data_IF_600527484980
#
_entry.id   IF_600527484980
#
_cell.length_a   1.000
_cell.length_b   1.000
_cell.length_c   1.000
_cell.angle_alpha   90.00
_cell.angle_beta   90.00
_cell.angle_gamma   90.00
#
_symmetry.space_group_name_H-M   'P 1'
#
loop_
_entity.id
_entity.type
_entity.pdbx_description
1 polymer ?
#
# COMPACT_ATOMS: atom_id res chain seq x y z
N UNK A 1 -9.66 -9.46 7.81
CA UNK A 1 -8.56 -8.75 8.40
C UNK A 1 -9.16 -7.30 8.81
N UNK A 2 -9.50 -6.58 9.92
CA UNK A 2 -9.77 -5.54 9.41
C UNK A 2 -8.63 -4.58 10.47
N UNK A 3 -8.15 -3.54 8.94
CA UNK A 3 -6.88 -2.93 9.41
C UNK A 3 -7.05 -1.90 10.88
N UNK A 4 -6.22 -1.75 11.69
CA UNK A 4 -6.41 -1.40 13.11
C UNK A 4 -6.43 0.50 12.99
N UNK A 5 -5.16 0.74 11.97
CA UNK A 5 -5.00 2.19 11.61
C UNK A 5 -5.88 2.80 10.19
N UNK A 6 -5.87 4.13 10.45
CA UNK A 6 -6.46 4.86 9.23
C UNK A 6 -5.01 5.44 7.96
N UNK A 7 -4.41 4.77 7.15
CA UNK A 7 -3.00 5.57 6.37
C UNK A 7 -1.94 4.82 6.42
N UNK A 8 -1.86 4.31 5.37
CA UNK A 8 -0.12 3.32 4.84
C UNK A 8 1.08 4.43 5.51
N UNK A 9 2.02 4.75 6.47
CA UNK A 9 2.99 5.53 6.22
C UNK A 9 4.33 4.95 6.68
N UNK A 10 4.54 4.32 5.39
CA UNK A 10 5.82 3.22 5.16
C UNK A 10 7.54 4.45 5.61
N UNK A 11 7.15 5.61 5.66
CA UNK A 11 8.13 6.49 6.65
C UNK A 11 8.79 6.30 7.59
N UNK A 12 7.23 6.16 8.30
CA UNK A 12 7.40 5.50 9.91
C UNK A 12 7.69 4.31 9.99
N UNK A 13 7.55 3.39 9.28
CA UNK A 13 7.87 1.85 9.28
C UNK A 13 9.05 1.98 9.52
N UNK A 14 9.81 2.68 7.62
CA UNK A 14 11.19 2.60 7.65
C UNK A 14 12.25 3.21 8.68
N UNK A 15 11.73 4.33 9.83
CA UNK A 15 12.38 4.78 10.29
C UNK A 15 12.40 3.89 11.97
N UNK A 16 11.15 3.51 12.43
CA UNK A 16 11.59 2.59 13.30
C UNK A 16 12.61 1.40 12.89
N UNK A 17 12.18 0.87 11.79
CA UNK A 17 13.42 -0.25 11.46
C UNK A 17 14.72 0.10 11.79
N UNK A 18 15.20 1.21 11.15
CA UNK A 18 16.95 2.05 10.88
C UNK A 18 16.88 2.04 12.62
N UNK A 19 15.88 2.26 13.29
CA UNK A 19 16.18 2.15 15.43
C UNK A 19 16.37 1.03 15.64
N UNK A 20 15.82 -0.09 15.55
CA UNK A 20 15.29 -1.23 16.23
C UNK A 20 16.44 -1.99 15.56
N UNK A 21 16.90 -1.89 14.24
CA UNK A 21 17.65 -3.25 13.03
C UNK A 21 19.21 -2.82 13.44
N UNK A 22 19.62 -2.97 14.42
CA UNK A 22 21.26 -2.67 14.35
C UNK A 22 22.21 -3.74 13.34
N UNK A 23 21.87 -4.74 13.15
CA UNK A 23 22.92 -6.24 12.53
C UNK A 23 21.73 -5.84 10.79
N UNK A 24 23.10 -5.89 9.77
CA UNK A 24 22.71 -5.91 8.75
C UNK A 24 21.16 -8.01 8.04
N UNK A 25 20.12 -7.26 7.47
CA UNK A 25 19.29 -8.31 8.06
C UNK A 25 18.15 -7.83 6.49
N UNK A 26 17.19 -9.24 6.14
CA UNK A 26 16.47 -9.04 5.29
C UNK A 26 15.54 -8.42 5.84
N UNK A 27 14.70 -7.47 4.89
CA UNK A 27 13.49 -7.03 5.11
C UNK A 27 12.53 -7.31 4.02
N UNK A 28 11.61 -7.64 4.45
CA UNK A 28 10.08 -7.76 3.38
C UNK A 28 9.27 -6.75 3.48
N UNK A 29 9.10 -5.48 2.60
CA UNK A 29 8.34 -4.50 2.81
C UNK A 29 7.17 -4.65 2.09
N UNK A 30 5.84 -5.49 2.44
CA UNK A 30 4.71 -5.65 2.20
C UNK A 30 3.75 -4.26 2.24
N UNK A 31 3.23 -4.00 0.42
CA UNK A 31 1.97 -2.86 0.85
C UNK A 31 1.84 -2.69 -0.94
N UNK A 32 0.39 -2.05 -1.17
CA UNK A 32 0.19 -1.69 -2.10
C UNK A 32 0.86 -0.91 -2.79
N UNK A 33 1.74 0.26 -2.15
CA UNK A 33 2.43 1.27 -2.18
C UNK A 33 1.65 2.52 -2.86
N UNK A 34 0.62 2.94 -1.92
CA UNK A 34 -0.42 4.10 -2.53
C UNK A 34 0.39 5.28 -2.40
N UNK A 35 1.17 5.20 -1.36
CA UNK A 35 2.05 6.12 -0.68
C UNK A 35 2.81 6.91 -1.57
N UNK A 36 3.05 8.34 -1.78
CA UNK A 36 3.82 9.33 -2.19
C UNK A 36 4.97 8.88 -2.40
N UNK A 37 5.80 8.24 -3.81
CA UNK A 37 7.17 8.02 -3.24
C UNK A 37 8.23 8.41 -2.65
N UNK A 38 8.57 10.09 -2.63
CA UNK A 38 8.62 11.23 -1.99
C UNK A 38 8.78 11.22 -0.77
N UNK A 39 7.78 10.54 0.02
CA UNK A 39 7.89 10.64 1.24
C UNK A 39 8.47 9.45 2.10
N UNK A 40 9.15 8.26 1.14
CA UNK A 40 9.22 7.31 2.23
C UNK A 40 10.71 7.00 1.31
N UNK A 41 11.15 7.84 0.16
CA UNK A 41 12.61 7.40 -0.90
C UNK A 41 13.27 7.71 -0.34
N UNK A 42 13.99 8.78 0.88
CA UNK A 42 14.83 8.76 1.71
C UNK A 42 15.51 7.81 2.68
N UNK A 43 14.30 7.36 3.43
CA UNK A 43 14.24 6.27 4.54
C UNK A 43 14.34 5.34 3.48
N UNK A 44 13.71 4.81 2.95
CA UNK A 44 14.41 3.69 2.12
C UNK A 44 15.60 3.55 1.84
N UNK A 45 16.04 4.58 0.81
CA UNK A 45 17.47 4.48 0.23
C UNK A 45 18.56 4.16 2.09
N UNK A 46 18.09 4.65 3.06
CA UNK A 46 18.82 4.52 4.01
C UNK A 46 18.63 3.08 4.65
N UNK A 47 17.75 2.60 4.45
CA UNK A 47 17.56 1.33 4.98
C UNK A 47 18.01 0.23 3.94
N UNK A 48 18.38 0.29 2.71
CA UNK A 48 18.93 -0.15 1.96
C UNK A 48 20.58 -0.04 1.77
N UNK A 49 21.10 0.40 2.32
CA UNK A 49 22.53 0.74 2.74
C UNK A 49 22.51 -0.26 3.72
N UNK A 50 22.31 -0.14 4.50
CA UNK A 50 22.54 -1.27 5.65
C UNK A 50 21.33 -2.68 6.11
N UNK A 51 20.34 -3.02 4.74
CA UNK A 51 19.83 -3.93 5.02
C UNK A 51 19.31 -4.43 3.52
N UNK A 52 18.80 -5.70 3.26
CA UNK A 52 18.79 -6.34 2.19
C UNK A 52 17.00 -6.01 2.05
N UNK A 53 16.46 -4.58 1.28
CA UNK A 53 14.72 -4.73 1.20
C UNK A 53 14.70 -5.06 0.19
N UNK A 54 13.29 -6.11 -0.05
CA UNK A 54 12.42 -6.52 -0.80
C UNK A 54 11.13 -6.03 -0.91
N UNK A 55 10.49 -5.64 -1.38
CA UNK A 55 9.64 -4.98 -2.00
C UNK A 55 8.42 -5.93 -2.23
N UNK A 56 7.13 -6.28 -1.76
CA UNK A 56 6.42 -6.87 -2.01
C UNK A 56 4.82 -6.27 -2.67
N UNK A 57 4.91 -6.22 -3.60
CA UNK A 57 3.10 -4.95 -3.92
C UNK A 57 1.95 -6.08 -3.85
N UNK A 58 1.17 -5.74 -3.34
CA UNK A 58 0.25 -6.10 -3.11
C UNK A 58 -1.21 -5.66 -4.03
N UNK A 59 -1.09 -6.06 -5.29
CA UNK A 59 -2.02 -6.24 -5.91
C UNK A 59 -3.31 -7.10 -6.34
N UNK A 60 -4.70 -6.40 -6.01
CA UNK A 60 -5.57 -7.16 -6.79
C UNK A 60 -5.86 -7.46 -7.78
N UNK A 61 -5.98 -8.63 -8.08
CA UNK A 61 -6.48 -8.60 -9.38
C UNK A 61 -8.13 -7.66 -10.05
N UNK A 62 -8.90 -8.02 -8.83
CA UNK A 62 -10.15 -7.60 -8.97
C UNK A 62 -10.25 -5.96 -9.80
N UNK A 63 -8.90 -5.36 -8.74
CA UNK A 63 -8.37 -4.04 -9.60
C UNK A 63 -8.60 -3.53 -10.49
N UNK A 64 -7.99 -5.05 -11.56
CA UNK A 64 -7.80 -4.59 -13.14
C UNK A 64 -8.67 -5.14 -13.72
N UNK A 65 -9.61 -5.89 -13.62
CA UNK A 65 -10.92 -6.31 -14.46
C UNK A 65 -12.49 -5.77 -13.38
N UNK A 66 -12.87 -4.52 -14.08
CA UNK A 66 -13.96 -4.37 -13.83
C UNK A 66 -14.74 -5.30 -14.91
N UNK A 67 -14.89 -6.04 -15.26
CA UNK A 67 -15.61 -6.58 -16.14
C UNK A 67 -17.22 -5.95 -16.18
N UNK A 68 -17.71 -5.97 -16.93
CA UNK A 68 -19.17 -5.25 -17.21
C UNK A 68 -20.22 -5.68 -16.52
N UNK A 69 -20.61 -5.54 -14.91
CA UNK A 69 -20.82 -6.26 -13.54
C UNK A 69 -22.07 -5.25 -13.21
N UNK A 70 -22.53 -4.44 -14.21
CA UNK A 70 -23.83 -3.28 -14.00
C UNK A 70 -23.40 -2.54 -12.45
N UNK A 71 -24.05 -2.70 -11.42
CA UNK A 71 -23.91 -2.04 -10.60
C UNK A 71 -23.26 -1.58 -9.45
N UNK A 72 -21.84 -1.12 -9.38
CA UNK A 72 -20.93 -2.00 -8.39
C UNK A 72 -20.84 -1.28 -7.10
N UNK A 73 -20.85 -1.36 -5.87
CA UNK A 73 -20.48 -0.79 -4.71
C UNK A 73 -19.16 -0.54 -4.50
N UNK A 74 -18.65 0.33 -4.76
CA UNK A 74 -16.97 0.38 -4.37
C UNK A 74 -16.62 0.87 -2.84
N UNK A 75 -16.39 0.42 -1.76
CA UNK A 75 -16.19 1.00 -0.48
C UNK A 75 -14.41 1.29 -0.59
N UNK A 76 -14.10 2.14 -0.18
CA UNK A 76 -13.11 3.01 0.03
C UNK A 76 -12.52 2.28 1.77
N UNK A 77 -11.32 1.47 1.89
CA UNK A 77 -11.17 0.95 2.57
C UNK A 77 -10.52 1.87 3.47
N UNK A 78 -10.10 2.97 3.26
CA UNK A 78 -9.57 4.44 4.34
C UNK A 78 -10.46 5.17 4.44
N UNK A 79 -12.03 5.62 3.94
CA UNK A 79 -12.70 6.35 4.25
C UNK A 79 -13.97 5.83 5.14
N UNK A 80 -14.41 4.23 4.34
CA UNK A 80 -15.53 4.05 4.71
C UNK A 80 -16.64 4.90 3.83
N UNK A 81 -16.40 5.10 2.77
CA UNK A 81 -17.03 6.15 1.95
C UNK A 81 -17.75 4.79 0.66
N UNK A 82 -18.46 4.43 0.12
CA UNK A 82 -19.42 3.61 -0.10
C UNK A 82 -19.74 4.44 -1.74
N UNK A 83 -19.08 4.38 -3.22
CA UNK A 83 -19.66 5.28 -4.23
C UNK A 83 -20.29 3.96 -4.77
N UNK A 84 -21.15 4.46 -5.31
CA UNK A 84 -21.60 3.69 -6.08
C UNK A 84 -21.20 3.62 -7.58
N UNK A 85 -21.01 2.75 -8.52
CA UNK A 85 -20.26 3.19 -9.97
C UNK A 85 -21.20 2.07 -10.94
N UNK A 86 -22.24 2.87 -11.95
CA UNK A 86 -22.86 2.37 -12.77
C UNK A 86 -21.61 2.16 -13.92
N UNK A 87 -21.41 0.66 -13.96
CA UNK A 87 -20.17 -0.31 -14.61
C UNK A 87 -21.10 -0.02 -16.08
N UNK A 88 -22.30 -0.53 -16.36
CA UNK A 88 -23.25 -0.23 -17.51
C UNK A 88 -23.58 0.25 -18.20
N UNK A 89 -23.42 1.65 -18.04
CA UNK A 89 -23.82 2.73 -18.71
C UNK A 89 -22.69 3.59 -19.50
N UNK A 90 -22.85 2.98 -20.90
CA UNK A 90 -22.60 4.06 -22.12
C UNK A 90 -23.08 5.72 -22.00
N UNK A 91 -22.06 6.30 -22.21
CA UNK A 91 -22.32 7.89 -22.42
C UNK A 91 -21.09 8.36 -22.56
#
# INVERSE_FOLDING_TARGET
FTPKSRGTDIKMALDTVNQILKWRSIIFLVSDFIASPESYRRQLSITNKRHDVIGIDLHDPLEMNIGNVGLLALEDPETDEIIWVDTGDKS
#
